data_IF_561992221075
#
_entry.id   IF_561992221075
#
_cell.length_a   1.000
_cell.length_b   1.000
_cell.length_c   1.000
_cell.angle_alpha   90.00
_cell.angle_beta   90.00
_cell.angle_gamma   90.00
#
_symmetry.space_group_name_H-M   'P 1'
#
loop_
_entity.id
_entity.type
_entity.pdbx_description
1 polymer ?
#
# COMPACT_ATOMS: atom_id res chain seq x y z
N UNK A 1 26.39 0.63 19.19
CA UNK A 1 25.05 2.19 19.34
C UNK A 1 25.33 2.81 18.16
N UNK A 2 24.76 3.30 17.45
CA UNK A 2 24.53 3.44 16.02
C UNK A 2 23.76 4.93 16.44
N UNK A 3 24.99 5.98 16.48
CA UNK A 3 24.10 7.52 16.61
C UNK A 3 22.97 7.89 15.52
N UNK A 4 22.32 8.37 15.56
CA UNK A 4 20.78 8.95 14.67
C UNK A 4 21.71 9.43 13.69
N UNK A 5 21.73 9.94 12.24
CA UNK A 5 21.44 10.24 11.45
C UNK A 5 21.97 11.96 11.53
N UNK A 6 23.01 12.62 10.91
CA UNK A 6 23.07 13.88 11.11
C UNK A 6 21.66 14.43 10.14
N UNK A 7 21.35 15.16 11.27
CA UNK A 7 19.45 15.79 10.46
C UNK A 7 18.52 15.12 10.93
N UNK A 8 18.44 14.28 12.11
CA UNK A 8 17.23 14.02 12.20
C UNK A 8 16.22 14.46 13.45
N UNK A 9 15.37 14.79 13.36
CA UNK A 9 14.10 15.47 14.03
C UNK A 9 14.06 15.36 15.31
N UNK A 10 13.69 16.42 16.36
CA UNK A 10 13.69 15.71 18.03
C UNK A 10 12.36 14.78 18.44
N UNK A 11 12.00 14.48 17.42
CA UNK A 11 11.18 13.11 17.31
C UNK A 11 11.63 12.13 16.86
N UNK A 12 12.32 12.37 16.21
CA UNK A 12 13.59 10.64 15.53
C UNK A 12 14.51 10.51 16.54
N UNK A 13 14.81 11.53 16.87
CA UNK A 13 15.58 11.19 18.48
C UNK A 13 15.03 10.55 19.93
N UNK A 14 14.03 10.93 19.42
CA UNK A 14 13.23 10.80 20.72
C UNK A 14 12.56 9.57 21.00
N UNK A 15 12.37 8.93 19.68
CA UNK A 15 11.69 7.41 19.15
C UNK A 15 12.78 6.25 19.46
N UNK A 16 14.56 6.81 18.79
CA UNK A 16 15.63 6.35 19.02
C UNK A 16 15.51 6.00 20.04
N UNK A 17 15.94 6.95 21.22
CA UNK A 17 15.98 6.68 22.59
C UNK A 17 14.93 5.79 23.55
N UNK A 18 13.93 6.09 22.74
CA UNK A 18 12.68 5.20 23.37
C UNK A 18 13.19 3.45 23.27
N UNK A 19 13.47 3.63 21.95
CA UNK A 19 13.63 1.88 21.24
C UNK A 19 15.34 1.45 21.88
N UNK A 20 15.76 2.14 22.42
CA UNK A 20 17.00 1.95 22.83
C UNK A 20 17.07 1.44 24.25
N UNK A 21 16.26 2.62 25.01
CA UNK A 21 15.79 2.52 26.41
C UNK A 21 14.77 0.70 26.69
N UNK A 22 13.81 0.76 25.53
CA UNK A 22 13.43 -0.49 25.63
C UNK A 22 14.06 -1.71 25.36
N UNK A 23 15.44 -1.38 24.20
CA UNK A 23 15.86 -3.02 24.05
C UNK A 23 16.98 -3.18 24.87
N UNK A 24 17.47 -2.39 26.17
CA UNK A 24 18.15 -2.51 26.97
C UNK A 24 17.68 -2.98 28.59
N UNK A 25 16.50 -2.65 28.39
CA UNK A 25 15.36 -3.48 29.36
C UNK A 25 14.95 -4.88 29.06
N UNK A 26 14.28 -4.85 28.07
CA UNK A 26 13.83 -6.11 27.72
C UNK A 26 15.00 -7.36 26.87
N UNK A 27 15.98 -6.74 26.30
CA UNK A 27 16.86 -7.82 25.54
C UNK A 27 17.89 -8.60 26.33
N UNK A 28 17.74 -9.68 26.95
CA UNK A 28 18.80 -10.33 27.92
C UNK A 28 19.74 -11.94 26.63
N UNK A 29 19.28 -11.92 26.01
CA UNK A 29 20.05 -12.73 25.20
C UNK A 29 19.55 -13.16 23.89
N UNK A 30 19.67 -14.10 23.05
CA UNK A 30 19.33 -14.21 21.84
C UNK A 30 17.55 -14.68 21.20
N UNK A 31 17.05 -14.93 22.27
CA UNK A 31 15.55 -15.58 21.67
C UNK A 31 15.11 -14.17 22.32
N UNK A 32 15.36 -13.10 23.40
CA UNK A 32 14.44 -12.04 23.81
C UNK A 32 14.75 -11.36 22.89
N UNK A 33 16.25 -11.08 21.94
CA UNK A 33 16.56 -10.46 20.78
C UNK A 33 15.80 -10.48 19.52
N UNK A 34 15.38 -11.89 18.76
CA UNK A 34 14.75 -11.83 18.09
C UNK A 34 13.32 -11.92 18.03
N UNK A 35 12.84 -11.77 19.44
CA UNK A 35 11.45 -11.25 19.77
C UNK A 35 11.09 -10.28 19.58
N UNK A 36 12.33 -8.78 20.45
CA UNK A 36 12.14 -7.54 19.77
C UNK A 36 12.22 -7.04 18.64
N UNK A 37 13.24 -7.83 17.33
CA UNK A 37 13.21 -7.27 16.24
C UNK A 37 12.25 -7.48 15.72
N UNK A 38 11.93 -8.78 15.62
CA UNK A 38 10.63 -9.21 15.26
C UNK A 38 9.04 -8.41 15.44
N UNK A 39 8.86 -7.92 16.86
CA UNK A 39 7.71 -6.98 16.84
C UNK A 39 8.19 -5.87 16.58
N UNK A 40 9.27 -4.83 16.72
CA UNK A 40 10.02 -3.82 16.28
C UNK A 40 9.79 -3.87 14.42
N UNK A 41 9.84 -4.65 14.10
CA UNK A 41 10.14 -4.66 12.55
C UNK A 41 8.71 -5.17 11.96
N UNK A 42 7.60 -5.64 12.62
CA UNK A 42 5.84 -5.97 12.55
C UNK A 42 5.58 -4.32 12.59
N UNK A 43 6.06 -3.75 13.56
CA UNK A 43 5.70 -2.53 13.83
C UNK A 43 5.63 -1.52 12.72
N UNK A 44 7.36 -2.10 12.17
CA UNK A 44 7.46 -0.93 11.14
C UNK A 44 6.70 -1.38 9.62
N UNK A 45 6.46 -2.81 9.21
CA UNK A 45 5.85 -3.46 8.37
C UNK A 45 3.86 -2.69 8.39
N UNK A 46 3.72 -2.84 9.88
CA UNK A 46 1.88 -1.69 10.30
C UNK A 46 2.09 -0.84 9.46
N UNK A 47 3.30 0.07 10.20
CA UNK A 47 3.17 1.13 9.51
C UNK A 47 3.39 1.64 8.19
N UNK A 48 4.40 0.71 7.40
CA UNK A 48 4.37 1.32 6.20
C UNK A 48 3.09 0.56 5.43
N UNK A 49 2.43 -0.35 5.47
CA UNK A 49 0.99 -0.67 4.58
C UNK A 49 -0.21 -0.15 5.39
N UNK A 50 0.13 1.02 6.24
CA UNK A 50 -1.19 1.56 6.94
C UNK A 50 -2.54 1.82 6.09
N UNK A 51 -2.12 2.41 4.99
CA UNK A 51 -2.75 3.03 3.77
C UNK A 51 -3.90 1.63 3.57
N UNK A 52 -3.02 0.53 3.15
CA UNK A 52 -3.84 -0.66 2.61
C UNK A 52 -4.44 -1.37 3.93
N UNK A 53 -4.40 -0.66 5.02
CA UNK A 53 -4.65 -1.83 5.92
C UNK A 53 -5.99 -0.69 6.26
N UNK A 54 -5.87 0.58 6.47
CA UNK A 54 -7.31 1.27 6.22
C UNK A 54 -8.17 0.63 4.99
N UNK A 55 -7.52 0.67 4.00
CA UNK A 55 -8.21 0.31 2.88
C UNK A 55 -8.49 -0.93 3.41
N UNK A 56 -8.32 -2.11 3.38
CA UNK A 56 -8.68 -3.26 4.46
C UNK A 56 -10.03 -3.27 5.19
N UNK A 57 -9.61 -2.62 6.01
CA UNK A 57 -10.25 -2.12 7.23
C UNK A 57 -12.04 -1.40 6.89
N UNK A 58 -11.84 -0.79 5.93
CA UNK A 58 -12.77 -0.12 5.38
C UNK A 58 -13.99 -1.11 4.17
N UNK A 59 -12.87 -2.13 3.56
CA UNK A 59 -13.95 -2.84 2.85
C UNK A 59 -14.43 -4.54 3.82
N UNK A 60 -13.84 -4.74 4.62
CA UNK A 60 -14.40 -5.66 5.51
C UNK A 60 -15.42 -4.78 6.37
N UNK A 61 -15.15 -3.39 6.94
CA UNK A 61 -16.17 -3.08 7.81
C UNK A 61 -17.67 -2.62 6.71
N UNK A 62 -17.52 -2.27 5.79
CA UNK A 62 -18.55 -1.90 4.96
C UNK A 62 -19.28 -3.43 4.07
N UNK A 63 -18.44 -4.78 4.10
CA UNK A 63 -19.06 -5.53 4.02
C UNK A 63 -19.99 -6.37 5.22
N UNK A 64 -19.46 -5.68 5.98
CA UNK A 64 -20.35 -6.68 7.63
C UNK A 64 -21.18 -5.78 8.33
N UNK A 65 -21.21 -4.28 7.79
CA UNK A 65 -22.21 -3.34 8.34
C UNK A 65 -22.79 -2.10 7.29
N UNK A 66 -22.63 -2.48 6.07
CA UNK A 66 -22.82 -1.25 5.03
C UNK A 66 -24.60 -1.38 5.34
N UNK A 67 -25.35 -0.49 5.34
CA UNK A 67 -26.71 -0.83 5.11
C UNK A 67 -27.21 -0.48 3.43
N UNK A 68 -28.07 -2.09 3.67
CA UNK A 68 -28.54 -1.92 2.28
C UNK A 68 -29.51 -1.02 1.83
N UNK A 69 -29.87 -0.11 3.05
CA UNK A 69 -31.27 1.05 2.76
C UNK A 69 -30.33 2.59 2.77
N UNK A 70 -28.94 2.43 2.88
CA UNK A 70 -28.20 3.47 2.39
C UNK A 70 -28.07 4.20 0.94
N UNK A 71 -28.79 5.69 1.11
CA UNK A 71 -28.38 6.43 -0.21
C UNK A 71 -27.21 6.52 -1.24
N UNK A 72 -26.23 6.18 -0.40
CA UNK A 72 -24.91 6.03 -1.24
C UNK A 72 -24.62 4.72 -1.33
N UNK A 73 -23.96 4.17 -2.58
CA UNK A 73 -23.68 3.05 -2.85
C UNK A 73 -22.13 2.64 -2.10
N UNK A 74 -22.73 1.25 -1.93
CA UNK A 74 -21.11 0.52 -1.06
C UNK A 74 -19.61 1.49 -1.73
N UNK A 75 -20.02 0.83 -3.48
CA UNK A 75 -18.65 1.52 -3.75
C UNK A 75 -18.33 2.55 -4.24
N UNK A 76 -19.50 3.84 -4.36
CA UNK A 76 -19.24 4.97 -3.90
C UNK A 76 -18.30 5.53 -2.97
N UNK A 77 -18.93 4.98 -1.38
CA UNK A 77 -18.53 5.11 -0.44
C UNK A 77 -17.23 4.67 -0.07
N UNK A 78 -16.79 3.66 -0.72
CA UNK A 78 -15.24 3.53 -0.56
C UNK A 78 -14.72 4.06 -1.51
N UNK A 79 -14.86 5.01 -2.57
CA UNK A 79 -13.94 5.76 -3.27
C UNK A 79 -13.67 6.84 -2.23
N UNK A 80 -14.95 7.38 -1.70
CA UNK A 80 -14.90 8.29 -0.85
C UNK A 80 -13.98 8.06 0.40
N UNK A 81 -14.07 7.20 0.82
CA UNK A 81 -13.48 6.81 2.46
C UNK A 81 -11.66 6.58 1.99
N UNK A 82 -11.42 5.67 0.87
CA UNK A 82 -10.18 6.02 0.23
C UNK A 82 -9.25 7.82 -0.03
N UNK A 83 -10.17 8.25 -0.82
CA UNK A 83 -9.85 9.79 -0.70
C UNK A 83 -9.66 10.42 0.78
N UNK A 84 -10.56 10.32 1.59
CA UNK A 84 -10.07 10.61 2.93
C UNK A 84 -9.18 10.29 3.74
N UNK A 85 -8.59 9.00 3.30
CA UNK A 85 -7.66 8.41 3.45
C UNK A 85 -6.15 9.00 3.05
N UNK A 86 -6.35 9.03 2.20
CA UNK A 86 -5.40 9.29 1.07
C UNK A 86 -4.69 10.82 1.53
N UNK A 87 -6.28 11.76 1.40
CA UNK A 87 -5.63 13.31 2.19
C UNK A 87 -5.23 13.35 3.31
N UNK A 88 -6.06 12.48 4.45
CA UNK A 88 -5.43 12.78 5.47
C UNK A 88 -4.42 12.24 6.11
N UNK A 89 -3.99 10.53 5.23
CA UNK A 89 -2.23 10.76 5.14
C UNK A 89 -1.19 11.98 4.62
N UNK A 90 -1.71 12.24 3.94
CA UNK A 90 -1.13 13.42 2.94
C UNK A 90 -1.04 14.68 4.34
N UNK A 91 -2.34 15.06 4.85
CA UNK A 91 -2.17 16.51 5.59
C UNK A 91 -1.66 15.91 6.68
N UNK A 92 -1.87 14.65 7.47
CA UNK A 92 -0.71 14.68 8.80
C UNK A 92 0.87 14.24 8.42
N UNK A 93 1.08 14.32 7.12
CA UNK A 93 2.63 14.23 6.90
C UNK A 93 2.98 12.74 7.03
N UNK A 94 2.09 11.60 7.03
CA UNK A 94 2.65 10.41 6.90
C UNK A 94 2.96 9.81 5.73
N UNK A 95 2.59 10.72 4.55
CA UNK A 95 2.59 10.46 3.55
C UNK A 95 3.11 11.91 2.64
N UNK A 96 3.99 11.72 1.91
CA UNK A 96 4.33 12.71 0.50
C UNK A 96 3.75 12.96 -0.45
N UNK A 97 4.52 14.22 -0.82
CA UNK A 97 3.83 14.03 -2.38
C UNK A 97 4.34 13.53 -3.14
N UNK A 98 5.52 12.85 -3.40
CA UNK A 98 6.29 11.44 -4.18
C UNK A 98 5.22 10.58 -4.04
N UNK A 99 5.24 9.84 -2.77
CA UNK A 99 4.32 9.03 -2.58
C UNK A 99 2.66 9.45 -2.96
N UNK A 100 2.26 10.24 -2.94
CA UNK A 100 1.05 10.42 -3.62
C UNK A 100 1.21 10.19 -4.91
N UNK A 101 2.55 10.88 -5.63
CA UNK A 101 2.42 10.35 -7.52
C UNK A 101 2.54 8.64 -7.62
N UNK A 102 3.35 8.06 -6.82
CA UNK A 102 3.36 6.37 -6.48
C UNK A 102 1.63 6.21 -6.68
N UNK A 103 1.20 6.51 -5.54
CA UNK A 103 -0.35 6.11 -5.17
C UNK A 103 -1.28 6.72 -6.68
N UNK A 104 -1.10 7.44 -7.46
CA UNK A 104 -1.80 7.89 -8.04
C UNK A 104 -1.58 7.46 -9.86
N UNK A 105 -0.30 6.70 -9.67
CA UNK A 105 0.33 5.88 -11.11
C UNK A 105 -0.23 4.25 -10.99
N UNK A 106 -0.43 3.79 -9.69
CA UNK A 106 -1.13 2.61 -9.34
C UNK A 106 -2.53 2.49 -9.37
N UNK A 107 -3.08 3.15 -9.00
CA UNK A 107 -4.74 3.93 -9.19
C UNK A 107 -4.94 3.43 -10.70
N UNK A 108 -4.01 4.57 -11.28
CA UNK A 108 -4.45 4.46 -12.94
C UNK A 108 -4.01 3.01 -13.50
N UNK A 109 -2.87 2.20 -13.21
CA UNK A 109 -2.62 1.19 -13.99
C UNK A 109 -2.92 0.40 -13.70
N UNK A 110 -3.88 0.20 -12.09
CA UNK A 110 -5.01 -0.87 -11.45
C UNK A 110 -5.93 -0.80 -12.01
N UNK A 111 -6.62 0.49 -12.37
CA UNK A 111 -7.83 0.14 -13.33
C UNK A 111 -7.90 0.11 -14.22
N UNK A 112 -6.66 0.51 -15.41
CA UNK A 112 -6.63 -0.25 -16.24
C UNK A 112 -6.20 -1.82 -16.80
N UNK A 113 -6.30 -2.19 -15.61
CA UNK A 113 -5.76 -4.03 -15.86
C UNK A 113 -7.54 -4.06 -15.44
N UNK A 114 -8.07 -3.69 -14.29
CA UNK A 114 -9.44 -4.26 -14.21
C UNK A 114 -10.38 -4.01 -15.18
N UNK A 115 -10.35 -3.15 -15.66
CA UNK A 115 -10.62 -2.36 -16.82
C UNK A 115 -10.87 -3.85 -18.09
N UNK A 116 -9.44 -3.95 -18.18
CA UNK A 116 -9.59 -4.78 -19.22
C UNK A 116 -9.47 -6.82 -18.97
N UNK A 117 -9.72 -6.81 -17.87
CA UNK A 117 -10.30 -8.01 -16.91
C UNK A 117 -11.92 -8.29 -17.05
N UNK A 118 -12.47 -7.31 -16.92
CA UNK A 118 -13.97 -7.09 -16.45
C UNK A 118 -14.24 -7.52 -18.00
N UNK A 119 -13.75 -6.66 -19.42
CA UNK A 119 -13.93 -6.68 -20.68
C UNK A 119 -14.13 -7.82 -20.88
N UNK A 120 -13.00 -8.49 -20.31
CA UNK A 120 -12.90 -10.17 -20.78
C UNK A 120 -13.87 -11.19 -20.32
N UNK A 121 -14.15 -10.52 -19.19
CA UNK A 121 -15.21 -11.42 -18.61
C UNK A 121 -14.66 -12.28 -17.52
N UNK A 122 -13.53 -11.89 -16.88
CA UNK A 122 -13.20 -12.77 -15.81
C UNK A 122 -13.63 -12.46 -14.37
N UNK A 123 -14.65 -11.18 -14.50
CA UNK A 123 -15.19 -11.03 -13.16
C UNK A 123 -15.93 -9.42 -13.51
N UNK A 124 -17.20 -9.46 -12.53
CA UNK A 124 -17.99 -8.52 -12.13
C UNK A 124 -17.94 -7.43 -11.23
N UNK A 125 -18.24 -6.43 -11.37
CA UNK A 125 -18.28 -5.75 -10.40
C UNK A 125 -20.02 -5.67 -10.30
N UNK A 126 -20.58 -6.11 -9.10
CA UNK A 126 -22.54 -6.11 -9.30
C UNK A 126 -23.01 -5.12 -8.84
N UNK A 127 -22.76 -4.30 -7.43
CA UNK A 127 -23.25 -3.44 -7.01
C UNK A 127 -23.38 -2.01 -7.70
N UNK A 128 -23.83 -1.52 -7.42
CA UNK A 128 -24.47 0.00 -7.94
C UNK A 128 -23.17 1.13 -7.87
N UNK A 129 -22.69 2.07 -8.42
CA UNK A 129 -21.80 2.81 -8.36
C UNK A 129 -22.19 3.97 -9.45
N UNK A 130 -21.93 4.96 -8.94
CA UNK A 130 -21.53 6.82 -9.85
C UNK A 130 -20.01 6.63 -10.22
N UNK A 131 -19.40 6.44 -9.00
CA UNK A 131 -18.03 6.54 -9.41
C UNK A 131 -16.98 5.27 -9.70
N UNK A 132 -17.17 4.97 -11.48
CA UNK A 132 -16.84 3.64 -11.97
C UNK A 132 -16.57 4.45 -13.46
N UNK A 133 -15.90 3.62 -14.12
CA UNK A 133 -15.32 3.58 -15.66
C UNK A 133 -15.24 2.26 -15.97
N UNK A 134 -16.73 3.00 -17.11
CA UNK A 134 -16.91 1.33 -17.84
C UNK A 134 -17.20 -0.25 -16.86
N UNK A 135 -18.28 0.40 -16.09
CA UNK A 135 -18.90 -1.06 -14.97
C UNK A 135 -17.64 -0.97 -13.79
N UNK A 136 -15.99 -0.45 -13.89
CA UNK A 136 -15.20 -0.74 -12.79
C UNK A 136 -14.90 0.41 -11.67
N UNK A 137 -15.34 0.54 -10.54
CA UNK A 137 -15.38 1.20 -9.79
C UNK A 137 -14.23 1.85 -9.20
N UNK A 138 -13.82 3.15 -8.96
CA UNK A 138 -12.60 3.74 -8.82
C UNK A 138 -12.13 3.64 -7.36
N UNK A 139 -12.46 2.73 -6.54
CA UNK A 139 -11.80 2.17 -4.98
C UNK A 139 -11.14 1.23 -5.28
N UNK A 140 -11.61 0.68 -6.64
CA UNK A 140 -10.38 -1.06 -7.10
C UNK A 140 -9.19 -0.42 -7.37
N UNK A 141 -8.82 0.80 -7.99
CA UNK A 141 -7.73 1.47 -8.66
C UNK A 141 -6.71 1.58 -6.67
N UNK A 142 -7.75 2.30 -6.08
CA UNK A 142 -6.94 2.29 -4.50
C UNK A 142 -6.66 1.00 -3.97
N UNK A 143 -6.90 -0.51 -4.35
CA UNK A 143 -6.15 -1.17 -3.62
C UNK A 143 -5.11 -1.66 -4.27
N UNK A 144 -4.98 -1.39 -5.90
CA UNK A 144 -3.56 -1.74 -6.61
C UNK A 144 -2.84 -0.08 -5.77
N UNK A 145 -3.24 1.06 -5.79
CA UNK A 145 -2.51 2.12 -4.73
C UNK A 145 -1.63 1.66 -3.63
N UNK A 146 -2.66 0.86 -2.75
CA UNK A 146 -2.19 0.58 -1.63
C UNK A 146 -0.91 -0.19 -1.72
N UNK A 147 -0.72 -1.25 -2.81
CA UNK A 147 0.77 -1.58 -2.47
C UNK A 147 1.90 -0.74 -3.36
N UNK A 148 1.13 0.16 -4.16
CA UNK A 148 2.29 1.06 -4.45
C UNK A 148 2.88 2.28 -3.17
N UNK A 149 1.48 2.50 -2.26
CA UNK A 149 1.25 3.14 -1.24
C UNK A 149 3.11 2.61 -0.17
N UNK A 150 2.78 1.06 -0.14
CA UNK A 150 3.49 -0.08 0.84
C UNK A 150 4.66 0.24 0.39
N UNK A 151 4.91 -0.26 -0.79
CA UNK A 151 6.31 0.05 -1.95
C UNK A 151 6.79 1.30 -1.53
N UNK A 152 6.47 2.30 -1.24
CA UNK A 152 7.38 3.87 -1.85
C UNK A 152 7.52 3.90 0.13
N UNK A 153 6.23 2.91 0.67
CA UNK A 153 6.79 3.80 2.13
C UNK A 153 7.66 2.97 3.08
N UNK A 154 7.98 1.48 2.79
CA UNK A 154 8.86 0.03 3.45
C UNK A 154 10.31 0.33 2.59
N UNK A 155 9.98 1.48 1.51
CA UNK A 155 11.59 1.55 0.88
C UNK A 155 12.45 2.85 1.81
N UNK A 156 11.23 3.69 1.95
CA UNK A 156 11.81 4.74 3.00
C UNK A 156 11.94 4.44 4.28
N UNK A 157 11.09 4.32 5.46
CA UNK A 157 11.11 3.54 5.93
C UNK A 157 12.17 2.53 6.67
N UNK A 158 12.92 1.76 5.64
CA UNK A 158 13.72 0.29 5.82
C UNK A 158 15.30 1.15 4.97
N UNK A 159 15.11 2.14 4.66
CA UNK A 159 16.30 2.81 3.84
C UNK A 159 16.89 2.09 3.06
N UNK A 160 15.91 1.14 2.06
CA UNK A 160 16.48 0.00 1.50
C UNK A 160 17.89 0.41 0.22
N UNK A 161 18.46 -0.33 0.52
CA UNK A 161 19.71 -0.06 -0.17
C UNK A 161 20.12 -1.17 -1.22
N UNK A 162 20.59 -1.79 -2.13
CA UNK A 162 20.40 -2.55 -3.70
C UNK A 162 22.30 -2.56 -3.57
N UNK A 163 22.87 -3.28 -3.39
CA UNK A 163 24.30 -4.15 -3.76
C UNK A 163 23.97 -4.38 -4.80
N UNK A 164 24.53 -4.35 -6.26
CA UNK A 164 24.40 -5.35 -7.23
C UNK A 164 23.28 -5.31 -8.05
N UNK A 165 22.43 -4.41 -7.81
CA UNK A 165 20.76 -4.54 -8.76
C UNK A 165 20.84 -4.55 -10.15
N UNK A 166 19.81 -5.05 -10.62
CA UNK A 166 19.99 -5.45 -12.47
C UNK A 166 19.84 -3.66 -13.02
N UNK A 167 20.83 -3.86 -13.64
CA UNK A 167 20.55 -2.64 -14.77
C UNK A 167 19.04 -1.96 -15.20
N UNK A 168 18.68 -0.52 -15.28
CA UNK A 168 16.86 -0.28 -15.37
C UNK A 168 16.66 -1.15 -16.59
N UNK A 169 17.23 -2.07 -17.83
CA UNK A 169 16.95 -2.13 -19.35
C UNK A 169 16.17 -3.36 -18.38
N UNK A 170 16.94 -4.43 -17.77
CA UNK A 170 16.45 -5.68 -17.13
C UNK A 170 15.36 -5.57 -16.67
N UNK A 171 15.43 -4.22 -15.88
CA UNK A 171 13.82 -4.92 -14.95
C UNK A 171 12.84 -4.11 -15.92
N UNK A 172 13.06 -3.21 -16.93
CA UNK A 172 12.16 -2.76 -17.69
C UNK A 172 11.58 -4.04 -18.50
N UNK A 173 12.42 -4.66 -19.43
CA UNK A 173 12.40 -5.98 -19.75
C UNK A 173 11.15 -7.04 -18.80
N UNK A 174 11.79 -7.12 -18.13
CA UNK A 174 10.89 -8.05 -17.22
C UNK A 174 9.75 -7.63 -16.54
N UNK A 175 9.25 -6.29 -16.63
CA UNK A 175 8.36 -5.70 -16.33
C UNK A 175 7.11 -5.58 -17.80
N UNK A 176 7.76 -5.59 -18.78
CA UNK A 176 7.17 -5.95 -19.86
C UNK A 176 6.76 -6.69 -19.78
N UNK A 177 7.26 -7.89 -20.08
CA UNK A 177 6.97 -9.50 -19.91
C UNK A 177 5.63 -9.59 -19.16
N UNK A 178 5.74 -9.04 -17.86
CA UNK A 178 4.96 -9.39 -16.87
C UNK A 178 3.56 -8.59 -17.64
N UNK A 179 3.66 -7.32 -17.85
CA UNK A 179 2.35 -6.66 -18.32
C UNK A 179 1.63 -7.84 -19.65
N UNK A 180 2.64 -7.82 -20.27
CA UNK A 180 2.34 -8.33 -21.63
C UNK A 180 1.30 -9.65 -21.65
N UNK A 181 2.17 -10.21 -20.42
CA UNK A 181 1.71 -11.26 -20.28
C UNK A 181 -0.13 -11.43 -19.53
N UNK A 182 0.12 -10.41 -18.47
CA UNK A 182 -1.29 -10.25 -18.06
C UNK A 182 -1.99 -9.93 -18.99
N UNK A 183 -1.82 -8.97 -20.16
CA UNK A 183 -2.92 -8.73 -20.74
C UNK A 183 -3.29 -10.01 -22.08
N UNK A 184 -2.08 -10.38 -22.60
CA UNK A 184 -1.72 -11.44 -23.41
C UNK A 184 -2.76 -12.93 -22.64
N UNK A 185 -2.87 -13.33 -21.61
CA UNK A 185 -2.86 -14.75 -21.08
C UNK A 185 -4.11 -15.37 -21.55
N UNK A 186 -5.45 -14.50 -21.38
CA UNK A 186 -6.30 -14.69 -22.10
C UNK A 186 -6.35 -15.28 -23.81
N UNK A 187 -5.63 -15.51 -24.52
CA UNK A 187 -5.41 -15.61 -25.83
C UNK A 187 -4.51 -17.03 -25.68
N UNK A 188 -3.64 -17.38 -24.70
CA UNK A 188 -2.70 -18.61 -24.56
C UNK A 188 -3.77 -19.42 -24.29
N UNK A 189 -3.05 -20.92 -24.59
CA UNK A 189 -3.53 -22.38 -24.24
C UNK A 189 -3.82 -21.89 -22.14
N UNK A 190 -4.49 -22.52 -21.29
CA UNK A 190 -4.94 -22.33 -20.44
C UNK A 190 -3.80 -23.72 -19.53
#
# INVERSE_FOLDING_TARGET
MTMPPPNSTRLQIRLHDARAALHARYVRGPVSQAVFEFVAFGIKQGWACLFGGLMLGLLLATFLWYPETAMLSRYDFLVLGAIVIQVGMLWTGLETWEEAKVILVFHIVGTVMELFKTAHGSWIYPEDSLLRIAGVPLFTGFMYAAVGSYLARVWRLFEFRFDRFPPLWIQAALATAIYVNFFAHHWLPD
#
